data_IF_273930355538
#
_entry.id   IF_273930355538
#
_cell.length_a   1.000
_cell.length_b   1.000
_cell.length_c   1.000
_cell.angle_alpha   90.00
_cell.angle_beta   90.00
_cell.angle_gamma   90.00
#
_symmetry.space_group_name_H-M   'P 1'
#
loop_
_entity.id
_entity.type
_entity.pdbx_description
1 polymer ?
#
# COMPACT_ATOMS: atom_id res chain seq x y z
N UNK A 1 46.30 -63.95 -11.15
CA UNK A 1 46.07 -62.45 -12.31
C UNK A 1 46.08 -61.39 -11.23
N UNK A 2 47.52 -60.63 -10.65
CA UNK A 2 47.79 -59.76 -11.13
C UNK A 2 47.11 -58.33 -11.29
N UNK A 3 47.43 -57.40 -10.48
CA UNK A 3 48.82 -56.67 -10.34
C UNK A 3 48.80 -55.53 -9.14
N UNK A 4 50.26 -56.20 -8.54
CA UNK A 4 50.46 -54.70 -7.15
C UNK A 4 50.35 -53.50 -7.97
N UNK A 5 50.45 -52.46 -7.04
CA UNK A 5 51.34 -51.35 -7.03
C UNK A 5 50.65 -50.77 -5.91
N UNK A 6 51.24 -49.67 -5.06
CA UNK A 6 52.66 -49.31 -4.58
C UNK A 6 52.36 -48.71 -3.47
N UNK A 7 52.67 -49.27 -2.10
CA UNK A 7 53.73 -48.68 -1.73
C UNK A 7 54.74 -47.04 -1.58
N UNK A 8 54.35 -46.87 -0.50
CA UNK A 8 55.29 -45.65 0.92
C UNK A 8 54.84 -44.89 1.98
N UNK A 9 54.72 -45.11 3.26
CA UNK A 9 55.84 -44.70 3.90
C UNK A 9 56.07 -43.15 4.06
N UNK A 10 55.38 -43.15 5.71
CA UNK A 10 55.94 -41.98 6.48
C UNK A 10 56.04 -40.51 6.27
N UNK A 11 56.32 -40.00 7.63
CA UNK A 11 56.70 -38.39 7.82
C UNK A 11 55.48 -37.37 7.79
N UNK A 12 55.22 -37.11 8.27
CA UNK A 12 54.77 -35.19 9.10
C UNK A 12 55.23 -35.65 10.66
N UNK A 13 56.12 -35.41 11.37
CA UNK A 13 56.88 -34.32 11.71
C UNK A 13 55.85 -33.81 12.25
N UNK A 14 55.75 -33.62 13.66
CA UNK A 14 55.91 -32.94 14.96
C UNK A 14 56.55 -30.89 14.29
N UNK A 15 55.53 -30.45 13.82
CA UNK A 15 55.50 -29.17 13.79
C UNK A 15 54.53 -28.63 14.32
N UNK A 16 55.29 -27.49 15.34
CA UNK A 16 53.96 -26.58 16.42
C UNK A 16 53.69 -25.71 15.10
N UNK A 17 52.71 -25.40 14.62
CA UNK A 17 52.25 -24.29 13.52
C UNK A 17 50.75 -23.98 13.53
N UNK A 18 50.15 -23.06 14.28
CA UNK A 18 49.19 -22.39 14.45
C UNK A 18 47.98 -22.54 13.62
N UNK A 19 47.54 -23.75 14.89
CA UNK A 19 45.99 -24.19 14.67
C UNK A 19 45.14 -23.05 15.60
N UNK A 20 45.16 -21.70 15.82
CA UNK A 20 44.78 -20.70 16.61
C UNK A 20 44.40 -19.86 15.63
N UNK A 21 44.22 -19.72 14.37
CA UNK A 21 43.84 -18.76 13.29
C UNK A 21 42.75 -19.45 12.52
N UNK A 22 42.65 -20.55 12.72
CA UNK A 22 41.40 -21.32 11.75
C UNK A 22 40.09 -21.29 11.89
N UNK A 23 40.43 -21.19 13.96
CA UNK A 23 38.94 -20.79 14.47
C UNK A 23 38.24 -19.26 14.64
N UNK A 24 38.97 -18.67 14.59
CA UNK A 24 38.59 -17.24 14.35
C UNK A 24 38.01 -16.70 13.11
N UNK A 25 37.43 -17.32 11.89
CA UNK A 25 37.38 -16.75 11.11
C UNK A 25 36.01 -17.58 10.47
N UNK A 26 35.55 -18.22 11.36
CA UNK A 26 34.40 -19.33 11.58
C UNK A 26 32.69 -18.22 11.92
N UNK A 27 33.10 -17.39 12.88
CA UNK A 27 32.25 -16.41 13.64
C UNK A 27 31.98 -15.17 12.84
N UNK A 28 32.58 -14.70 11.85
CA UNK A 28 32.39 -13.91 10.79
C UNK A 28 31.52 -13.74 9.60
N UNK A 29 30.79 -15.02 9.97
CA UNK A 29 29.81 -15.14 8.18
C UNK A 29 28.20 -15.07 8.59
N UNK A 30 27.86 -14.72 9.47
CA UNK A 30 26.00 -14.27 10.02
C UNK A 30 25.85 -12.99 9.50
N UNK A 31 26.19 -12.96 8.23
CA UNK A 31 25.45 -11.00 7.70
C UNK A 31 23.80 -10.87 8.05
N UNK A 32 23.70 -10.06 9.04
CA UNK A 32 22.07 -10.14 9.03
C UNK A 32 21.12 -9.58 7.81
N UNK A 33 20.78 -10.88 7.69
CA UNK A 33 19.51 -11.17 6.20
C UNK A 33 18.30 -10.51 7.24
N UNK A 34 18.22 -9.62 8.29
CA UNK A 34 16.87 -8.84 8.54
C UNK A 34 16.37 -8.26 7.41
N UNK A 35 15.92 -8.33 6.83
CA UNK A 35 14.90 -7.69 5.35
C UNK A 35 14.13 -7.20 6.34
N UNK A 36 14.18 -6.05 6.67
CA UNK A 36 12.92 -5.13 7.13
C UNK A 36 11.69 -5.71 6.12
N UNK A 37 10.61 -6.99 5.99
CA UNK A 37 9.70 -7.08 5.54
C UNK A 37 8.77 -6.37 6.60
N UNK A 38 8.18 -5.34 5.55
CA UNK A 38 7.25 -4.05 5.37
C UNK A 38 6.08 -4.70 5.53
N UNK A 39 5.41 -4.62 6.87
CA UNK A 39 4.07 -5.47 6.94
C UNK A 39 3.37 -4.62 6.21
N UNK A 40 2.31 -5.47 5.79
CA UNK A 40 0.98 -4.85 4.64
C UNK A 40 0.03 -4.00 5.91
N UNK A 41 -0.73 -3.57 4.91
CA UNK A 41 -1.88 -2.58 5.67
C UNK A 41 -2.59 -3.83 6.57
N UNK A 42 -3.05 -3.42 7.75
CA UNK A 42 -3.60 -4.40 8.88
C UNK A 42 -4.96 -4.33 8.09
N UNK A 43 -5.62 -5.58 7.70
CA UNK A 43 -7.75 -5.98 7.63
C UNK A 43 -7.96 -4.55 8.57
N UNK A 44 -9.16 -3.88 8.00
CA UNK A 44 -10.41 -3.37 9.03
C UNK A 44 -9.42 -2.10 9.53
N UNK A 45 -8.48 -2.00 9.88
CA UNK A 45 -7.86 -0.87 9.96
C UNK A 45 -7.60 0.81 9.10
N UNK A 46 -8.19 1.78 9.26
CA UNK A 46 -7.76 3.20 8.16
C UNK A 46 -6.53 2.92 8.32
N UNK A 47 -5.72 3.51 7.21
CA UNK A 47 -4.87 3.85 6.53
C UNK A 47 -4.70 4.98 6.02
N UNK A 48 -2.89 5.64 5.53
CA UNK A 48 -2.90 6.20 4.08
C UNK A 48 -3.23 5.51 3.52
N UNK A 49 -3.93 6.22 1.85
CA UNK A 49 -4.05 5.41 0.81
C UNK A 49 -2.78 5.04 0.09
N UNK A 50 -1.88 6.44 -0.01
CA UNK A 50 -0.80 6.67 -0.79
C UNK A 50 0.19 7.37 0.56
N UNK A 51 1.47 7.19 -0.43
CA UNK A 51 2.29 8.75 0.05
C UNK A 51 2.06 10.03 -0.28
N UNK A 52 2.08 10.56 0.83
CA UNK A 52 1.83 11.97 0.69
C UNK A 52 2.06 13.04 -0.96
N UNK A 53 3.10 12.79 -1.33
CA UNK A 53 4.02 13.18 -2.29
C UNK A 53 3.45 12.11 -3.77
N UNK A 54 2.76 11.27 -3.14
CA UNK A 54 1.72 10.32 -5.08
C UNK A 54 0.02 10.66 -4.73
N UNK A 55 -0.25 11.50 -3.98
CA UNK A 55 -1.79 12.26 -4.18
C UNK A 55 -1.65 13.33 -4.90
N UNK A 56 -2.60 13.24 -5.96
CA UNK A 56 -2.60 14.40 -6.46
C UNK A 56 -4.23 15.12 -6.54
N UNK A 57 -4.58 16.28 -6.51
CA UNK A 57 -5.95 16.68 -5.95
C UNK A 57 -6.51 17.62 -6.85
N UNK A 58 -7.68 17.49 -7.96
CA UNK A 58 -8.45 18.35 -8.33
C UNK A 58 -9.91 18.90 -7.53
N UNK A 59 -9.82 19.54 -6.98
CA UNK A 59 -10.99 19.99 -6.01
C UNK A 59 -11.63 21.36 -6.63
N UNK A 60 -12.92 21.01 -7.32
CA UNK A 60 -14.19 22.50 -7.26
C UNK A 60 -13.75 23.45 -6.17
N UNK A 61 -14.17 24.53 -6.45
CA UNK A 61 -13.80 25.83 -5.48
C UNK A 61 -15.19 25.79 -4.35
N UNK A 62 -15.93 24.71 -4.33
CA UNK A 62 -17.32 24.53 -4.07
C UNK A 62 -17.20 23.85 -2.89
N UNK A 63 -16.42 22.66 -3.17
CA UNK A 63 -15.85 21.57 -2.33
C UNK A 63 -14.76 21.68 -1.78
N UNK A 64 -14.51 20.91 -0.28
CA UNK A 64 -13.74 21.17 0.67
C UNK A 64 -13.34 19.41 1.26
N UNK A 65 -12.39 18.82 0.62
CA UNK A 65 -12.06 17.12 0.68
C UNK A 65 -11.70 17.33 2.57
N UNK A 66 -12.52 16.38 3.10
CA UNK A 66 -12.05 16.66 4.63
C UNK A 66 -11.66 15.27 5.61
N UNK A 67 -12.02 14.56 4.78
CA UNK A 67 -11.48 13.01 5.17
C UNK A 67 -11.21 12.21 3.73
N UNK A 68 -9.87 11.50 3.80
CA UNK A 68 -9.22 10.68 2.82
C UNK A 68 -8.38 9.61 3.12
N UNK A 69 -9.10 8.09 3.26
CA UNK A 69 -8.44 7.31 4.41
C UNK A 69 -9.24 5.79 3.52
N UNK A 70 -7.80 5.39 3.51
CA UNK A 70 -8.49 3.73 2.74
C UNK A 70 -7.99 2.36 3.85
N UNK A 71 -8.91 1.41 3.82
CA UNK A 71 -9.62 0.26 4.68
C UNK A 71 -9.24 -0.92 3.91
N UNK A 72 -8.61 -2.33 3.91
CA UNK A 72 -8.88 -3.12 3.34
C UNK A 72 -10.03 -4.35 3.95
N UNK A 73 -11.02 -4.13 3.00
CA UNK A 73 -12.40 -5.31 3.69
C UNK A 73 -12.91 -6.32 2.85
N UNK A 74 -13.29 -7.33 3.12
CA UNK A 74 -13.95 -8.14 1.86
C UNK A 74 -14.92 -7.39 1.39
N UNK A 75 -15.06 -7.48 -0.26
CA UNK A 75 -16.32 -7.57 -0.43
C UNK A 75 -16.45 -7.82 -2.06
N UNK A 76 -17.93 -8.41 -2.01
CA UNK A 76 -18.37 -9.93 -2.92
C UNK A 76 -17.40 -11.04 -2.97
N UNK A 77 -17.05 -11.23 -1.51
CA UNK A 77 -16.17 -12.77 -1.62
C UNK A 77 -14.80 -12.31 -1.71
N UNK A 78 -13.89 -11.45 -2.02
CA UNK A 78 -12.30 -10.73 -2.01
C UNK A 78 -12.20 -9.65 -0.78
N UNK A 79 -10.99 -9.55 -0.52
CA UNK A 79 -10.43 -8.61 0.07
C UNK A 79 -10.07 -7.29 -0.90
N UNK A 80 -10.48 -6.04 -0.76
CA UNK A 80 -10.83 -4.95 -1.52
C UNK A 80 -10.36 -4.04 -0.71
N UNK A 81 -9.83 -3.01 -1.56
CA UNK A 81 -9.52 -1.47 -0.93
C UNK A 81 -10.40 -0.64 -1.14
N UNK A 82 -10.87 -0.17 0.27
CA UNK A 82 -12.10 0.52 0.92
C UNK A 82 -11.76 1.74 0.83
N UNK A 83 -12.02 2.96 -0.27
CA UNK A 83 -11.57 4.45 -0.63
C UNK A 83 -12.50 4.89 0.27
N UNK A 84 -12.49 5.64 1.40
CA UNK A 84 -13.38 6.63 2.24
C UNK A 84 -12.80 7.71 1.76
N UNK A 85 -13.97 8.84 1.56
CA UNK A 85 -13.84 9.98 0.75
C UNK A 85 -15.31 10.88 1.45
N UNK A 86 -15.25 12.20 2.37
CA UNK A 86 -15.55 12.61 2.68
C UNK A 86 -15.27 14.17 2.32
N UNK A 87 -16.51 14.54 1.61
CA UNK A 87 -16.83 15.93 0.78
C UNK A 87 -17.89 16.88 1.72
N UNK A 88 -17.05 18.28 1.80
CA UNK A 88 -18.06 18.86 2.60
C UNK A 88 -18.30 20.23 1.34
N UNK A 89 -19.22 20.34 1.28
CA UNK A 89 -19.84 21.99 0.50
C UNK A 89 -19.43 22.70 1.17
N UNK A 90 -18.93 24.11 0.29
CA UNK A 90 -18.41 24.94 1.23
C UNK A 90 -19.17 26.16 0.54
N UNK A 91 -19.99 25.66 -0.44
CA UNK A 91 -20.50 27.11 -1.28
C UNK A 91 -21.72 27.35 -0.48
N UNK A 92 -22.46 28.52 -0.94
CA UNK A 92 -23.56 29.04 -0.18
C UNK A 92 -24.88 28.48 -0.95
N UNK A 93 -24.73 27.61 -2.06
CA UNK A 93 -25.75 26.71 -2.62
C UNK A 93 -25.47 25.23 -2.45
N UNK A 94 -26.89 24.39 -2.55
CA UNK A 94 -26.53 22.98 -2.55
C UNK A 94 -26.28 22.40 -4.05
N UNK A 95 -25.46 21.64 -3.50
CA UNK A 95 -24.12 21.27 -4.57
C UNK A 95 -24.69 19.66 -4.90
N UNK A 96 -24.36 19.06 -6.00
CA UNK A 96 -24.04 17.62 -6.27
C UNK A 96 -22.61 17.89 -6.74
N UNK A 97 -21.76 17.02 -6.06
CA UNK A 97 -20.46 16.72 -6.63
C UNK A 97 -20.32 15.56 -7.41
N UNK A 98 -19.22 15.20 -8.26
CA UNK A 98 -18.43 13.78 -8.81
C UNK A 98 -17.61 13.51 -8.29
N UNK A 99 -17.20 12.68 -7.76
CA UNK A 99 -15.87 12.36 -7.13
C UNK A 99 -15.43 11.27 -8.69
N UNK A 100 -14.20 11.19 -8.84
CA UNK A 100 -13.41 10.00 -9.37
C UNK A 100 -12.06 10.24 -8.83
N UNK A 101 -11.37 8.87 -8.64
CA UNK A 101 -10.73 8.64 -8.21
C UNK A 101 -9.59 7.33 -8.80
N UNK A 102 -8.86 8.16 -9.62
CA UNK A 102 -7.90 7.10 -10.57
C UNK A 102 -6.32 6.53 -9.73
N UNK A 103 -6.47 5.53 -9.84
CA UNK A 103 -5.22 4.59 -9.38
C UNK A 103 -3.71 4.26 -10.25
N UNK A 104 -2.72 4.05 -9.85
CA UNK A 104 -1.15 3.79 -10.68
C UNK A 104 -1.87 2.61 -11.57
N UNK A 105 -2.15 1.68 -10.76
CA UNK A 105 -2.40 0.43 -11.23
C UNK A 105 -3.86 0.07 -12.76
N UNK A 106 -4.42 1.44 -13.27
CA UNK A 106 -5.36 1.62 -14.17
C UNK A 106 -6.59 1.43 -13.49
N UNK A 107 -6.81 1.11 -12.38
CA UNK A 107 -8.37 0.96 -11.70
C UNK A 107 -8.58 2.56 -11.64
N UNK A 108 -10.39 2.69 -12.12
CA UNK A 108 -10.72 3.91 -11.72
C UNK A 108 -12.03 3.76 -10.79
N UNK A 109 -12.24 4.54 -10.16
CA UNK A 109 -13.47 4.38 -8.62
C UNK A 109 -13.91 5.54 -8.90
N UNK A 110 -15.57 6.11 -8.36
CA UNK A 110 -16.03 7.43 -8.11
C UNK A 110 -17.44 7.18 -8.09
N UNK A 111 -17.73 8.28 -7.94
CA UNK A 111 -19.41 8.41 -8.32
C UNK A 111 -19.98 9.76 -7.71
N UNK A 112 -21.94 10.11 -8.05
CA UNK A 112 -21.68 11.18 -7.95
C UNK A 112 -22.17 10.77 -5.83
N UNK A 113 -22.19 12.33 -5.45
CA UNK A 113 -22.38 12.74 -3.92
C UNK A 113 -23.88 14.03 -4.22
N UNK A 114 -24.95 13.50 -3.61
CA UNK A 114 -25.43 11.96 -2.97
C UNK A 114 -25.31 11.34 -4.56
N UNK A 115 -25.42 9.88 -4.30
CA UNK A 115 -25.79 9.28 -5.46
C UNK A 115 -27.30 9.35 -6.25
N UNK A 116 -27.77 9.38 -5.34
CA UNK A 116 -29.36 9.44 -5.69
C UNK A 116 -29.78 11.05 -5.03
N UNK A 117 -30.80 12.18 -5.49
CA UNK A 117 -30.80 13.37 -5.65
C UNK A 117 -32.54 13.11 -5.13
N UNK A 118 -33.09 12.31 -5.05
CA UNK A 118 -34.44 12.19 -4.14
C UNK A 118 -34.51 12.63 -2.79
N UNK A 119 -33.20 12.41 -2.07
CA UNK A 119 -32.92 13.07 -0.67
C UNK A 119 -32.53 14.55 -0.69
N UNK A 120 -32.46 15.37 -1.83
CA UNK A 120 -31.90 16.36 -1.57
C UNK A 120 -30.41 16.08 -2.49
N UNK A 121 -30.09 17.51 -2.13
CA UNK A 121 -28.18 17.42 -2.39
C UNK A 121 -27.64 17.77 -1.13
N UNK A 122 -26.01 17.85 -1.08
CA UNK A 122 -25.41 18.69 -0.26
C UNK A 122 -25.18 19.97 0.09
N UNK A 123 -25.89 19.53 1.46
CA UNK A 123 -26.43 21.56 2.09
C UNK A 123 -25.04 22.41 2.29
N UNK A 124 -25.10 23.68 2.18
CA UNK A 124 -24.04 24.33 2.60
C UNK A 124 -23.56 23.98 4.16
N UNK A 125 -22.13 23.44 4.32
CA UNK A 125 -21.51 23.09 4.99
C UNK A 125 -21.79 21.91 5.94
N UNK A 126 -22.82 21.49 4.67
CA UNK A 126 -22.62 20.01 5.07
C UNK A 126 -21.57 19.26 5.03
N UNK A 127 -21.40 17.43 5.52
CA UNK A 127 -20.34 17.03 5.11
C UNK A 127 -20.90 15.85 4.22
N UNK A 128 -20.52 14.89 3.35
CA UNK A 128 -21.37 13.85 2.74
C UNK A 128 -20.34 12.79 2.64
N UNK A 129 -19.89 11.64 3.11
CA UNK A 129 -19.29 10.13 3.79
C UNK A 129 -20.08 9.22 2.48
N UNK A 130 -18.80 8.99 1.74
CA UNK A 130 -18.78 7.75 0.68
C UNK A 130 -17.85 6.97 1.30
N UNK A 131 -17.72 5.51 0.72
CA UNK A 131 -16.72 4.25 0.28
C UNK A 131 -16.63 4.05 -1.08
N UNK A 132 -15.59 3.74 -1.65
CA UNK A 132 -15.39 3.87 -2.97
C UNK A 132 -15.09 2.16 -3.04
N UNK A 133 -15.31 1.18 -3.12
CA UNK A 133 -14.63 -0.73 -3.19
C UNK A 133 -13.69 -0.65 -4.67
N UNK A 134 -13.03 -1.14 -3.95
CA UNK A 134 -11.92 -1.27 -5.62
C UNK A 134 -11.65 -2.85 -5.32
N UNK A 135 -12.44 -3.69 -5.97
CA UNK A 135 -12.54 -5.14 -6.20
C UNK A 135 -10.82 -5.70 -6.44
N UNK A 136 -10.36 -6.69 -5.34
CA UNK A 136 -9.45 -7.51 -5.98
C UNK A 136 -7.69 -6.84 -5.29
N UNK A 137 -8.06 -5.59 -4.69
CA UNK A 137 -6.97 -5.01 -3.77
C UNK A 137 -6.98 -5.04 -3.00
N UNK A 138 -5.47 -5.86 -2.16
CA UNK A 138 -5.55 -5.66 -0.90
C UNK A 138 -4.92 -5.25 -0.10
N UNK A 139 -3.72 -3.82 -0.73
CA UNK A 139 -2.61 -2.91 -0.90
C UNK A 139 -3.40 -1.80 -1.04
N UNK A 140 -2.13 -0.58 -0.52
CA UNK A 140 -2.19 0.75 -0.81
C UNK A 140 -2.12 0.94 -2.30
N UNK A 141 -2.44 1.89 -3.14
CA UNK A 141 -1.63 2.05 -4.56
C UNK A 141 -0.47 3.13 -4.38
N UNK A 142 0.03 3.10 -5.44
CA UNK A 142 1.16 4.07 -5.18
C UNK A 142 1.25 5.51 -5.79
N UNK A 143 -0.07 5.83 -6.80
CA UNK A 143 -0.16 6.99 -6.73
C UNK A 143 -1.90 7.06 -6.92
N UNK A 144 -2.69 7.75 -6.55
CA UNK A 144 -4.06 8.36 -6.38
C UNK A 144 -4.09 9.83 -7.06
N UNK A 145 -4.64 9.92 -7.99
CA UNK A 145 -5.41 10.81 -8.44
C UNK A 145 -7.10 11.05 -8.11
N UNK A 146 -7.33 12.44 -7.24
CA UNK A 146 -8.43 12.71 -6.67
C UNK A 146 -9.19 13.95 -7.51
N UNK A 147 -10.13 13.32 -8.68
CA UNK A 147 -10.69 14.91 -9.22
C UNK A 147 -12.28 15.02 -8.41
N UNK A 148 -12.51 16.03 -7.88
CA UNK A 148 -13.95 16.44 -7.29
C UNK A 148 -14.64 17.30 -7.98
N UNK A 149 -15.61 17.16 -8.81
CA UNK A 149 -15.73 18.80 -9.48
C UNK A 149 -17.50 18.52 -8.76
N UNK A 150 -17.73 19.64 -9.37
CA UNK A 150 -19.45 20.48 -9.16
C UNK A 150 -20.19 19.75 -10.04
N UNK A 151 -21.23 19.48 -10.01
CA UNK A 151 -21.90 18.77 -11.06
C UNK A 151 -22.65 20.30 -11.39
N UNK A 152 -22.75 20.93 -12.68
CA UNK A 152 -23.60 21.85 -12.91
C UNK A 152 -24.54 22.19 -13.07
N UNK A 153 -25.69 22.53 -12.11
CA UNK A 153 -26.96 22.57 -12.83
C UNK A 153 -27.50 23.54 -13.63
#
# INVERSE_FOLDING_TARGET
>A
MLINFFKRENLMKRSKFKFSWVFLMVTAGVMVLAGCMTQGPKPGEPFSCAKPSGIHKEIAPEASLEDFSCVIKPYEGTDSLHLNVAVKNISTKDQRFRVQLFLSNGKAVGGLIPEKTKDGLVKPGQTAKFTYPVKGMNHSPEQIDIFIKTMAQ
#
